data_IF_453356811898
#
_entry.id   IF_453356811898
#
_cell.length_a   1.000
_cell.length_b   1.000
_cell.length_c   1.000
_cell.angle_alpha   90.00
_cell.angle_beta   90.00
_cell.angle_gamma   90.00
#
_symmetry.space_group_name_H-M   'P 1'
#
loop_
_entity.id
_entity.type
_entity.pdbx_description
1 polymer ?
#
# COMPACT_ATOMS: atom_id res chain seq x y z
N UNK A 1 -9.42 52.55 -6.73
CA UNK A 1 -8.70 52.29 -8.03
C UNK A 1 -7.86 50.71 -7.92
N UNK A 2 -8.27 50.00 -8.39
CA UNK A 2 -8.18 49.36 -9.98
C UNK A 2 -8.25 47.69 -10.05
N UNK A 3 -9.36 47.28 -10.29
CA UNK A 3 -9.27 47.34 -11.96
C UNK A 3 -9.76 45.46 -12.55
N UNK A 4 -10.31 45.09 -12.41
CA UNK A 4 -10.79 44.13 -13.07
C UNK A 4 -12.13 44.00 -13.51
N UNK A 5 -11.81 44.29 -14.08
CA UNK A 5 -13.27 43.90 -15.33
C UNK A 5 -12.76 42.75 -16.38
N UNK A 6 -13.60 42.10 -16.92
CA UNK A 6 -14.10 41.73 -17.93
C UNK A 6 -13.36 40.03 -17.81
N UNK A 7 -14.24 38.97 -17.52
CA UNK A 7 -14.11 37.90 -18.59
C UNK A 7 -15.52 37.61 -18.41
N UNK A 8 -16.10 37.86 -19.12
CA UNK A 8 -17.82 37.51 -19.10
C UNK A 8 -17.83 37.65 -20.54
N UNK A 9 -17.69 36.47 -21.54
CA UNK A 9 -18.63 36.35 -22.44
C UNK A 9 -17.29 35.10 -23.39
N UNK A 10 -17.88 33.58 -23.35
CA UNK A 10 -17.55 33.07 -24.84
C UNK A 10 -17.42 31.22 -24.29
N UNK A 11 -19.06 30.97 -23.45
CA UNK A 11 -19.28 29.56 -23.47
C UNK A 11 -20.65 29.31 -24.08
N UNK A 12 -20.89 29.68 -25.72
CA UNK A 12 -21.59 29.22 -26.15
C UNK A 12 -21.08 28.11 -27.49
N UNK A 13 -21.07 27.23 -27.97
CA UNK A 13 -21.09 26.37 -28.88
C UNK A 13 -19.65 25.12 -28.93
N UNK A 14 -20.04 24.75 -28.29
CA UNK A 14 -19.43 23.32 -28.23
C UNK A 14 -20.20 22.33 -27.85
N UNK A 15 -21.43 22.22 -28.65
CA UNK A 15 -22.29 21.41 -28.90
C UNK A 15 -22.21 20.91 -30.62
N UNK A 16 -22.21 19.40 -30.37
CA UNK A 16 -21.53 19.26 -31.98
C UNK A 16 -20.34 19.03 -32.63
N UNK A 17 -19.41 18.33 -31.72
CA UNK A 17 -18.41 17.22 -32.02
C UNK A 17 -18.28 15.73 -31.21
N UNK A 18 -19.39 15.21 -31.61
CA UNK A 18 -19.71 14.35 -30.76
C UNK A 18 -19.09 13.41 -32.52
N UNK A 19 -17.80 13.32 -32.89
CA UNK A 19 -17.30 12.42 -33.66
C UNK A 19 -17.00 11.28 -33.20
N UNK A 20 -17.31 10.27 -33.24
CA UNK A 20 -16.90 9.16 -32.26
C UNK A 20 -15.75 8.84 -32.18
N UNK A 21 -14.88 8.81 -31.26
CA UNK A 21 -13.94 8.62 -30.46
C UNK A 21 -13.64 6.69 -30.81
N UNK A 22 -13.03 6.58 -31.46
CA UNK A 22 -13.02 5.33 -32.36
C UNK A 22 -12.85 4.42 -30.82
N UNK A 23 -12.76 3.00 -31.18
CA UNK A 23 -12.75 2.36 -30.00
C UNK A 23 -11.21 1.80 -29.61
N UNK A 24 -10.55 2.20 -30.91
CA UNK A 24 -8.79 2.28 -30.97
C UNK A 24 -8.56 3.20 -30.07
N UNK A 25 -9.01 4.59 -30.51
CA UNK A 25 -8.28 5.39 -29.46
C UNK A 25 -8.69 5.43 -28.26
N UNK A 26 -10.21 5.12 -27.67
CA UNK A 26 -11.14 4.88 -26.20
C UNK A 26 -9.79 3.41 -25.62
N UNK A 27 -9.47 2.64 -26.32
CA UNK A 27 -8.75 1.58 -25.83
C UNK A 27 -7.17 1.97 -25.66
N UNK A 28 -6.37 2.71 -26.63
CA UNK A 28 -4.98 2.98 -26.45
C UNK A 28 -5.03 4.25 -25.29
N UNK A 29 -6.22 5.05 -25.17
CA UNK A 29 -6.48 5.65 -23.87
C UNK A 29 -6.01 5.63 -22.38
N UNK A 30 -7.16 4.14 -22.79
CA UNK A 30 -6.85 3.18 -21.43
C UNK A 30 -5.72 2.36 -21.04
N UNK A 31 -5.01 2.03 -22.14
CA UNK A 31 -3.85 1.49 -22.01
C UNK A 31 -2.59 2.21 -21.72
N UNK A 32 -2.66 3.56 -22.12
CA UNK A 32 -1.52 4.72 -21.49
C UNK A 32 -1.71 3.92 -19.78
N UNK A 33 -0.95 3.57 -19.67
CA UNK A 33 -0.17 3.34 -18.18
C UNK A 33 -0.32 4.29 -17.38
N UNK A 34 -0.56 5.32 -16.09
CA UNK A 34 -0.56 6.40 -15.74
C UNK A 34 0.97 6.54 -15.44
N UNK A 35 1.64 7.74 -16.07
CA UNK A 35 2.68 7.85 -15.97
C UNK A 35 2.98 8.20 -14.55
N UNK A 36 4.06 7.52 -13.87
CA UNK A 36 4.09 7.25 -12.13
C UNK A 36 5.08 8.03 -12.64
N UNK A 37 4.79 9.43 -11.31
CA UNK A 37 5.51 10.08 -10.83
C UNK A 37 7.74 9.48 -10.57
N UNK A 38 8.46 10.35 -11.36
CA UNK A 38 10.13 9.64 -11.23
C UNK A 38 10.47 9.42 -9.71
N UNK A 39 9.64 10.33 -9.06
CA UNK A 39 9.98 10.27 -7.24
C UNK A 39 9.06 8.89 -6.74
N UNK A 40 7.70 8.49 -7.53
CA UNK A 40 7.16 7.25 -6.96
C UNK A 40 7.64 6.09 -7.62
N UNK A 41 8.22 5.84 -8.85
CA UNK A 41 9.31 4.91 -9.47
C UNK A 41 11.03 4.84 -8.47
N UNK A 42 11.77 5.64 -8.43
CA UNK A 42 12.36 6.05 -7.42
C UNK A 42 12.44 5.44 -6.18
N UNK A 43 10.75 5.84 -4.66
CA UNK A 43 10.59 4.81 -3.99
C UNK A 43 10.23 3.82 -4.31
N UNK A 44 9.43 3.02 -5.12
CA UNK A 44 9.36 1.46 -5.47
C UNK A 44 10.54 0.97 -5.86
N UNK A 45 11.96 1.53 -6.61
CA UNK A 45 13.27 0.95 -6.99
C UNK A 45 13.34 0.85 -5.21
N UNK A 46 13.91 1.67 -4.49
CA UNK A 46 14.11 1.93 -3.08
C UNK A 46 13.54 0.70 -2.48
N UNK A 47 12.21 0.40 -2.51
CA UNK A 47 11.72 -0.33 -1.71
C UNK A 47 12.19 -1.97 -2.30
N UNK A 48 12.20 -1.87 -3.14
CA UNK A 48 12.72 -3.26 -3.71
C UNK A 48 13.60 -3.56 -3.59
N UNK A 49 14.67 -3.02 -3.74
CA UNK A 49 16.26 -2.85 -3.20
C UNK A 49 16.36 -3.75 -1.65
N UNK A 50 15.44 -3.08 -0.99
CA UNK A 50 15.31 -3.48 1.04
C UNK A 50 14.99 -4.42 0.76
N UNK A 51 13.64 -5.08 -0.05
CA UNK A 51 13.10 -6.03 0.07
C UNK A 51 14.17 -7.13 -0.34
N UNK A 52 15.09 -7.20 -0.68
CA UNK A 52 15.95 -8.28 -1.83
C UNK A 52 17.03 -7.90 -0.76
N UNK A 53 17.82 -6.77 -0.10
CA UNK A 53 18.71 -6.98 1.02
C UNK A 53 17.75 -7.63 2.24
N UNK A 54 16.75 -7.51 2.45
CA UNK A 54 16.05 -8.47 3.50
C UNK A 54 15.88 -9.84 3.64
N UNK A 55 15.51 -10.02 2.91
CA UNK A 55 15.67 -11.62 1.72
C UNK A 55 16.89 -12.10 1.99
N UNK A 56 17.79 -11.35 1.59
CA UNK A 56 19.37 -11.85 1.62
C UNK A 56 19.96 -12.07 2.87
N UNK A 57 19.47 -11.14 4.06
CA UNK A 57 19.88 -11.41 5.32
C UNK A 57 19.04 -12.01 6.37
N UNK A 58 17.80 -12.47 5.72
CA UNK A 58 17.20 -12.94 6.84
C UNK A 58 17.58 -14.42 6.81
N UNK A 59 18.10 -15.79 5.73
CA UNK A 59 18.62 -16.87 6.50
C UNK A 59 19.76 -16.79 6.77
N UNK A 60 21.07 -15.55 6.73
CA UNK A 60 21.98 -15.64 7.80
C UNK A 60 21.64 -15.06 9.12
N UNK A 61 20.80 -14.17 9.14
CA UNK A 61 20.55 -13.91 10.56
C UNK A 61 20.11 -15.45 11.01
N UNK A 62 18.83 -16.01 10.58
CA UNK A 62 17.98 -16.99 11.18
C UNK A 62 19.06 -18.41 11.18
N UNK A 63 20.45 -18.31 10.17
CA UNK A 63 21.24 -19.64 10.61
C UNK A 63 22.29 -19.24 11.64
N UNK A 64 22.89 -17.43 11.31
CA UNK A 64 23.07 -17.16 12.56
C UNK A 64 22.53 -17.31 14.00
N UNK A 65 21.93 -17.77 14.37
CA UNK A 65 20.79 -17.55 15.51
C UNK A 65 20.60 -19.07 15.74
N UNK A 66 20.67 -19.94 14.50
CA UNK A 66 20.88 -21.25 15.05
C UNK A 66 22.62 -22.17 15.58
N UNK A 67 22.87 -21.94 14.70
CA UNK A 67 24.47 -21.94 15.18
C UNK A 67 25.74 -21.40 16.20
N UNK A 68 25.26 -19.92 16.52
CA UNK A 68 25.59 -19.35 17.55
C UNK A 68 25.76 -20.06 18.86
N UNK A 69 27.21 -20.22 18.91
CA UNK A 69 27.56 -21.46 20.23
C UNK A 69 27.16 -20.85 21.38
N UNK A 70 26.31 -19.83 21.99
CA UNK A 70 26.51 -19.27 22.94
C UNK A 70 24.94 -19.51 23.76
N UNK A 71 24.20 -19.80 23.45
CA UNK A 71 22.99 -20.06 23.62
C UNK A 71 22.20 -21.61 23.35
N UNK A 72 21.18 -21.83 23.83
CA UNK A 72 21.00 -23.35 23.88
C UNK A 72 20.26 -22.98 22.30
N UNK A 73 20.02 -24.20 21.06
CA UNK A 73 19.60 -24.08 20.31
C UNK A 73 18.13 -23.52 20.12
N UNK A 74 17.82 -22.38 19.68
CA UNK A 74 16.40 -22.03 19.67
C UNK A 74 15.68 -23.03 18.77
N UNK A 75 14.73 -23.47 19.04
CA UNK A 75 14.05 -24.39 17.95
C UNK A 75 13.41 -23.79 16.82
N UNK A 76 13.10 -24.33 15.57
CA UNK A 76 12.70 -23.19 14.69
C UNK A 76 11.30 -22.67 14.39
N UNK A 77 10.49 -23.73 15.22
CA UNK A 77 8.99 -23.59 15.81
C UNK A 77 8.93 -22.38 16.59
N UNK A 78 10.22 -21.97 17.76
CA UNK A 78 9.80 -20.99 18.75
C UNK A 78 10.01 -19.57 18.10
N UNK A 79 11.22 -19.66 17.14
CA UNK A 79 11.76 -18.39 16.02
C UNK A 79 10.58 -18.11 15.58
N UNK A 80 9.91 -19.24 14.69
CA UNK A 80 8.90 -18.66 13.85
C UNK A 80 7.10 -18.08 14.28
N UNK A 81 6.68 -18.77 16.15
CA UNK A 81 5.96 -18.19 16.36
C UNK A 81 6.52 -16.35 16.86
N UNK A 82 7.51 -16.18 17.48
CA UNK A 82 8.14 -15.10 17.98
C UNK A 82 7.90 -14.20 16.65
N UNK A 83 8.49 -14.69 15.38
CA UNK A 83 8.12 -13.44 14.27
C UNK A 83 6.86 -13.42 13.91
N UNK A 84 5.98 -14.38 14.29
CA UNK A 84 4.50 -13.69 13.70
C UNK A 84 3.97 -12.98 14.81
N UNK A 85 3.96 -13.78 16.05
CA UNK A 85 3.78 -12.30 17.18
C UNK A 85 4.05 -10.56 16.95
N UNK A 86 5.41 -10.80 16.44
CA UNK A 86 5.93 -9.67 16.48
C UNK A 86 5.00 -8.91 14.86
N UNK A 87 4.93 -9.76 14.22
CA UNK A 87 4.20 -8.93 12.69
C UNK A 87 2.98 -9.46 12.68
N UNK A 88 2.45 -9.75 13.23
CA UNK A 88 1.49 -9.60 12.95
C UNK A 88 0.23 -8.05 13.56
N UNK A 89 0.72 -7.36 14.73
CA UNK A 89 0.61 -6.02 14.84
C UNK A 89 1.01 -5.19 13.95
N UNK A 90 2.33 -5.44 13.03
CA UNK A 90 2.97 -4.84 12.59
C UNK A 90 2.28 -4.30 11.00
N UNK A 91 1.37 -5.91 10.67
CA UNK A 91 0.42 -5.53 9.15
C UNK A 91 -0.44 -4.96 9.67
N UNK A 92 -1.12 -5.52 10.97
CA UNK A 92 -2.09 -4.30 11.16
C UNK A 92 -1.96 -3.06 11.10
N UNK A 93 -1.30 -2.54 11.86
CA UNK A 93 -1.00 -0.82 11.59
C UNK A 93 -0.58 -0.30 9.99
N UNK A 94 0.48 -1.13 9.68
CA UNK A 94 0.74 -0.38 8.46
C UNK A 94 0.01 -0.89 6.95
N UNK A 95 -0.81 -2.22 7.37
CA UNK A 95 -1.36 -2.70 5.69
C UNK A 95 -2.95 -2.15 6.08
N UNK A 96 -3.27 -2.74 7.52
CA UNK A 96 -5.38 -2.99 7.66
C UNK A 96 -5.68 -1.43 8.05
N UNK A 97 -5.14 -0.92 9.43
CA UNK A 97 -5.62 0.55 9.06
C UNK A 97 -5.14 1.62 7.94
N UNK A 98 -4.24 1.87 7.04
CA UNK A 98 -3.83 2.66 5.84
C UNK A 98 -5.32 2.10 4.46
N UNK A 99 -4.94 1.07 4.43
CA UNK A 99 -6.30 0.48 3.28
C UNK A 99 -7.68 0.52 3.96
N UNK A 100 -8.13 0.41 5.15
CA UNK A 100 -9.31 0.81 5.99
C UNK A 100 -9.51 2.03 5.86
N UNK A 101 -8.69 3.05 5.95
CA UNK A 101 -7.96 4.80 5.74
C UNK A 101 -9.12 4.86 4.43
N UNK A 102 -7.96 4.41 3.69
CA UNK A 102 -8.53 4.85 1.90
C UNK A 102 -9.73 4.28 1.56
N UNK A 103 -9.93 3.02 1.67
CA UNK A 103 -11.64 3.16 1.21
C UNK A 103 -12.39 3.39 2.14
N UNK A 104 -12.52 3.72 2.97
CA UNK A 104 -13.71 4.98 4.60
C UNK A 104 -13.21 6.12 3.44
N UNK A 105 -12.31 6.37 3.27
CA UNK A 105 -11.99 8.00 2.07
C UNK A 105 -12.36 7.80 0.51
N UNK A 106 -12.37 6.82 0.23
CA UNK A 106 -12.58 6.41 -1.78
C UNK A 106 -14.41 6.92 -1.43
N UNK A 107 -14.94 5.63 -0.16
CA UNK A 107 -16.52 6.11 -0.32
C UNK A 107 -16.82 7.33 -0.09
N UNK A 108 -16.51 7.72 0.70
CA UNK A 108 -17.25 8.97 1.32
C UNK A 108 -16.91 10.41 -0.15
N UNK A 109 -15.57 10.13 -0.81
CA UNK A 109 -15.96 10.98 -2.24
C UNK A 109 -17.08 10.46 -3.45
N UNK A 110 -17.07 8.74 -3.22
CA UNK A 110 -18.07 8.23 -4.09
C UNK A 110 -19.17 9.16 -3.66
N UNK A 111 -20.06 9.15 -2.21
CA UNK A 111 -21.07 9.74 -1.97
C UNK A 111 -21.12 11.01 -2.04
N UNK A 112 -20.48 11.83 -2.03
CA UNK A 112 -20.16 13.38 -2.19
C UNK A 112 -20.47 13.48 -3.96
N UNK A 113 -20.27 12.94 -4.83
CA UNK A 113 -20.40 12.89 -6.10
C UNK A 113 -21.68 12.59 -6.67
N UNK A 114 -22.15 11.45 -5.78
CA UNK A 114 -24.01 10.59 -6.20
C UNK A 114 -24.56 12.02 -5.44
N UNK A 115 -24.29 12.89 -4.55
CA UNK A 115 -25.24 13.83 -4.31
C UNK A 115 -25.14 14.86 -5.02
N UNK A 116 -24.21 15.02 -5.90
CA UNK A 116 -23.87 16.19 -6.45
C UNK A 116 -24.93 15.82 -8.11
N UNK A 117 -24.78 15.01 -8.44
CA UNK A 117 -25.28 14.45 -9.83
C UNK A 117 -26.71 14.52 -9.23
N UNK A 118 -27.59 13.89 -8.55
CA UNK A 118 -28.47 14.23 -7.38
C UNK A 118 -29.33 15.34 -7.62
N UNK A 119 -28.30 16.58 -7.05
CA UNK A 119 -28.80 17.64 -7.22
C UNK A 119 -29.05 18.56 -8.55
N UNK A 120 -27.45 18.22 -9.42
CA UNK A 120 -27.86 18.38 -10.66
C UNK A 120 -29.21 18.10 -11.43
N UNK A 121 -29.41 16.63 -11.17
CA UNK A 121 -30.73 15.72 -11.98
C UNK A 121 -31.93 16.44 -11.02
N UNK A 122 -31.94 16.66 -10.23
CA UNK A 122 -33.12 17.96 -9.53
C UNK A 122 -33.54 18.90 -10.04
N UNK A 123 -32.25 20.05 -10.20
CA UNK A 123 -32.43 21.40 -10.75
C UNK A 123 -33.06 21.34 -12.15
N UNK A 124 -32.15 20.04 -12.77
CA UNK A 124 -32.96 20.06 -14.06
C UNK A 124 -34.25 19.76 -14.60
N UNK A 125 -35.02 18.51 -13.48
CA UNK A 125 -36.00 18.52 -13.53
C UNK A 125 -36.96 19.64 -13.04
N UNK A 126 -36.46 20.33 -11.91
CA UNK A 126 -37.12 21.76 -11.60
C UNK A 126 -37.46 22.79 -12.45
N UNK A 127 -36.26 22.89 -13.81
CA UNK A 127 -36.04 23.85 -14.62
C UNK A 127 -36.87 23.49 -15.81
N UNK A 128 -37.44 22.18 -15.94
CA UNK A 128 -38.43 21.84 -17.11
C UNK A 128 -39.83 22.09 -16.75
N UNK A 129 -39.72 21.84 -15.74
CA UNK A 129 -41.67 22.15 -14.71
C UNK A 129 -41.52 23.63 -14.58
N UNK A 130 -40.60 24.12 -14.66
CA UNK A 130 -41.17 25.97 -14.30
C UNK A 130 -41.01 26.59 -16.13
N UNK A 131 -40.87 26.00 -16.89
CA UNK A 131 -41.49 26.33 -18.16
C UNK A 131 -42.55 26.11 -18.94
N UNK A 132 -43.45 25.73 -17.98
CA UNK A 132 -44.52 25.40 -18.41
C UNK A 132 -45.67 26.63 -18.25
N UNK A 133 -45.55 27.87 -17.79
CA UNK A 133 -46.30 28.59 -17.59
C UNK A 133 -46.41 29.94 -18.58
N UNK A 134 -47.50 29.82 -19.56
CA UNK A 134 -47.49 30.66 -20.65
C UNK A 134 -47.40 30.46 -22.26
N UNK A 135 -47.30 29.12 -22.58
CA UNK A 135 -47.80 29.21 -24.18
C UNK A 135 -49.25 29.34 -24.53
N UNK A 136 -49.80 30.48 -24.54
CA UNK A 136 -51.15 30.62 -25.33
C UNK A 136 -51.03 29.69 -26.28
N UNK A 137 -52.36 29.12 -26.75
CA UNK A 137 -52.68 28.06 -27.89
C UNK A 137 -52.52 29.37 -29.01
N UNK A 138 -52.04 28.30 -30.28
CA UNK A 138 -52.13 28.47 -31.09
C UNK A 138 -53.00 28.11 -31.99
N UNK A 139 -54.30 27.47 -31.50
CA UNK A 139 -55.37 27.09 -32.39
C UNK A 139 -55.20 27.97 -33.59
N UNK A 140 -55.03 27.64 -34.70
CA UNK A 140 -54.89 28.32 -36.47
C UNK A 140 -53.64 28.92 -36.54
N UNK A 141 -53.04 28.07 -37.30
CA UNK A 141 -52.29 28.54 -38.51
C UNK A 141 -50.94 28.04 -39.00
N UNK A 142 -51.04 27.51 -40.43
CA UNK A 142 -50.06 26.61 -41.36
C UNK A 142 -49.58 25.20 -40.57
N UNK A 143 -50.75 24.37 -41.41
CA UNK A 143 -49.89 23.27 -42.08
C UNK A 143 -49.16 24.09 -42.91
N UNK A 144 -48.01 23.18 -43.16
CA UNK A 144 -46.95 23.27 -43.99
C UNK A 144 -45.74 22.52 -43.67
N UNK A 145 -45.80 21.25 -44.40
CA UNK A 145 -45.08 19.93 -44.41
C UNK A 145 -44.15 20.51 -45.29
N UNK A 146 -42.68 20.68 -44.74
CA UNK A 146 -41.53 20.86 -46.08
C UNK A 146 -40.58 19.72 -45.73
N UNK A 147 -41.05 18.35 -45.87
CA UNK A 147 -40.75 17.38 -46.46
C UNK A 147 -39.36 17.64 -47.26
N UNK A 148 -37.75 18.57 -46.66
CA UNK A 148 -36.84 18.64 -46.80
C UNK A 148 -35.87 16.72 -47.65
N UNK A 149 -36.47 16.62 -48.24
CA UNK A 149 -35.48 15.39 -49.03
C UNK A 149 -34.12 15.74 -49.19
N UNK A 150 -33.28 15.69 -48.94
CA UNK A 150 -31.72 15.80 -48.30
C UNK A 150 -31.66 14.31 -49.61
N UNK A 151 -31.67 14.32 -51.14
CA UNK A 151 -30.59 13.73 -52.22
C UNK A 151 -29.71 13.76 -51.94
N UNK A 152 -29.09 13.13 -51.17
CA UNK A 152 -27.41 12.51 -51.19
C UNK A 152 -27.08 11.82 -52.15
N UNK A 153 -26.76 12.20 -53.23
CA UNK A 153 -25.99 11.50 -54.23
C UNK A 153 -25.02 10.53 -54.11
N UNK A 154 -25.40 9.20 -53.35
CA UNK A 154 -24.10 7.99 -52.80
C UNK A 154 -23.65 7.85 -54.40
N UNK A 155 -22.37 8.23 -54.21
CA UNK A 155 -21.62 8.02 -55.48
C UNK A 155 -21.11 6.64 -55.13
N UNK A 156 -21.50 5.57 -56.47
CA UNK A 156 -21.92 3.94 -56.31
C UNK A 156 -20.12 3.80 -56.15
N UNK A 157 -19.91 3.31 -54.52
CA UNK A 157 -18.83 2.49 -53.99
C UNK A 157 -18.61 1.59 -54.96
N UNK A 158 -17.71 1.06 -55.35
CA UNK A 158 -17.35 -0.56 -56.48
C UNK A 158 -17.60 -1.29 -55.28
N UNK A 159 -18.70 -2.16 -55.35
CA UNK A 159 -19.02 -3.45 -54.49
C UNK A 159 -17.94 -4.12 -55.15
N UNK A 160 -17.15 -4.97 -53.90
CA UNK A 160 -15.81 -5.81 -53.72
C UNK A 160 -16.98 -6.98 -53.56
N UNK A 161 -16.25 -7.92 -53.71
CA UNK A 161 -16.69 -9.32 -53.40
C UNK A 161 -16.86 -9.71 -52.35
N UNK A 162 -18.13 -10.11 -51.80
CA UNK A 162 -18.58 -10.58 -50.61
C UNK A 162 -17.86 -11.55 -49.84
N UNK A 163 -16.85 -12.46 -50.44
CA UNK A 163 -16.07 -13.16 -49.65
C UNK A 163 -14.74 -12.28 -49.04
N UNK A 164 -14.42 -11.21 -49.91
CA UNK A 164 -13.54 -10.50 -49.23
C UNK A 164 -13.95 -9.70 -48.11
N UNK A 165 -15.11 -9.11 -47.76
CA UNK A 165 -15.36 -8.40 -46.67
C UNK A 165 -15.70 -9.34 -45.46
N UNK A 166 -16.14 -10.45 -45.85
CA UNK A 166 -16.07 -11.80 -44.65
C UNK A 166 -14.49 -11.82 -44.41
N UNK A 167 -13.74 -12.15 -45.19
CA UNK A 167 -12.04 -12.41 -44.71
C UNK A 167 -11.74 -10.88 -43.85
N UNK A 168 -11.94 -9.89 -44.56
CA UNK A 168 -11.25 -8.44 -44.12
C UNK A 168 -11.80 -7.93 -42.73
N UNK A 169 -13.83 -8.73 -42.37
CA UNK A 169 -13.78 -8.51 -40.90
C UNK A 169 -13.81 -9.80 -39.86
N UNK A 170 -12.93 -11.12 -40.70
CA UNK A 170 -12.78 -11.84 -39.83
C UNK A 170 -11.28 -11.89 -39.37
N UNK A 171 -10.47 -10.79 -40.02
CA UNK A 171 -9.19 -10.85 -39.39
C UNK A 171 -9.56 -9.67 -38.05
N UNK A 172 -10.07 -8.41 -38.77
CA UNK A 172 -10.21 -7.48 -37.85
C UNK A 172 -10.76 -8.27 -36.13
N UNK A 173 -11.67 -8.78 -36.46
CA UNK A 173 -11.66 -9.35 -34.91
C UNK A 173 -11.27 -10.23 -34.32
N UNK A 174 -10.41 -11.09 -35.41
CA UNK A 174 -9.15 -12.03 -34.56
C UNK A 174 -7.98 -11.11 -34.10
N UNK A 175 -7.74 -10.23 -34.62
CA UNK A 175 -6.76 -8.75 -33.99
C UNK A 175 -7.40 -8.23 -33.29
N UNK A 176 -8.93 -7.91 -32.71
CA UNK A 176 -9.44 -7.48 -31.64
C UNK A 176 -8.97 -8.46 -30.74
N UNK A 177 -9.44 -9.59 -30.88
CA UNK A 177 -9.35 -10.09 -29.39
C UNK A 177 -8.12 -10.53 -28.93
N UNK A 178 -7.19 -10.61 -30.11
CA UNK A 178 -5.48 -10.45 -29.33
C UNK A 178 -5.40 -9.49 -28.49
N UNK A 179 -5.61 -8.35 -29.01
CA UNK A 179 -5.24 -7.22 -28.74
C UNK A 179 -5.87 -7.03 -27.59
N UNK A 180 -7.04 -7.44 -27.32
CA UNK A 180 -8.02 -7.41 -26.06
C UNK A 180 -7.50 -8.79 -24.92
N UNK A 181 -7.11 -9.82 -25.18
CA UNK A 181 -6.64 -10.83 -24.67
C UNK A 181 -4.80 -9.97 -23.77
N UNK A 182 -4.35 -9.90 -25.08
CA UNK A 182 -2.88 -9.21 -24.04
C UNK A 182 -3.08 -7.78 -23.19
N UNK A 183 -4.11 -6.92 -23.06
CA UNK A 183 -4.12 -6.26 -22.58
C UNK A 183 -4.64 -6.62 -21.07
N UNK A 184 -5.70 -8.18 -21.25
CA UNK A 184 -6.44 -8.30 -20.15
C UNK A 184 -5.47 -9.26 -19.27
N UNK A 185 -4.68 -9.83 -20.05
CA UNK A 185 -3.22 -10.51 -19.42
C UNK A 185 -2.04 -9.42 -18.37
N UNK A 186 -2.25 -8.04 -19.28
CA UNK A 186 -1.47 -7.23 -18.48
C UNK A 186 -2.11 -6.86 -17.46
N UNK A 187 -3.24 -6.57 -17.44
CA UNK A 187 -4.35 -6.09 -16.19
C UNK A 187 -4.57 -6.64 -15.03
N UNK A 188 -4.36 -7.99 -15.43
CA UNK A 188 -4.35 -9.62 -14.56
C UNK A 188 -2.61 -9.53 -13.69
N UNK A 189 -1.73 -9.05 -14.62
CA UNK A 189 -0.35 -9.05 -13.79
C UNK A 189 -0.44 -8.32 -13.09
N UNK A 190 -0.71 -6.94 -13.79
CA UNK A 190 -0.65 -5.68 -12.55
C UNK A 190 -1.71 -5.72 -11.02
N UNK A 191 -2.99 -6.46 -11.33
CA UNK A 191 -3.53 -6.76 -10.56
C UNK A 191 -2.72 -7.97 -9.17
N UNK A 192 -2.08 -8.90 -10.25
CA UNK A 192 -1.39 -9.56 -8.89
C UNK A 192 -0.08 -9.08 -8.37
N UNK A 193 0.47 -8.31 -8.97
CA UNK A 193 2.00 -7.57 -9.10
C UNK A 193 1.08 -6.73 -7.50
N UNK A 194 0.09 -5.89 -8.02
CA UNK A 194 -0.43 -5.24 -6.42
C UNK A 194 -0.47 -5.98 -5.38
N UNK A 195 -1.14 -6.84 -5.36
CA UNK A 195 -0.99 -8.15 -4.19
C UNK A 195 0.15 -8.76 -4.01
N UNK A 196 0.95 -9.49 -4.61
CA UNK A 196 2.39 -9.66 -4.64
C UNK A 196 2.81 -8.75 -3.67
N UNK A 197 3.25 -7.33 -4.13
CA UNK A 197 3.82 -6.36 -3.45
C UNK A 197 3.52 -6.30 -1.92
N UNK A 198 1.79 -6.18 -1.90
CA UNK A 198 1.33 -6.05 -0.55
C UNK A 198 1.68 -7.26 0.31
N UNK A 199 1.64 -8.42 -0.17
CA UNK A 199 1.81 -9.38 0.32
C UNK A 199 3.12 -9.65 0.83
N UNK A 200 4.34 -8.82 0.02
CA UNK A 200 5.74 -8.50 0.19
C UNK A 200 6.05 -7.55 1.24
N UNK A 201 5.02 -6.16 1.32
CA UNK A 201 5.27 -5.44 1.90
C UNK A 201 4.77 -6.04 3.91
N UNK A 202 3.40 -7.07 3.71
CA UNK A 202 3.63 -7.49 4.91
C UNK A 202 4.89 -8.53 5.23
N UNK A 203 5.53 -9.66 4.76
CA UNK A 203 6.06 -10.37 4.81
C UNK A 203 7.54 -9.34 5.16
N UNK A 204 8.03 -8.07 4.35
CA UNK A 204 8.71 -7.12 4.79
C UNK A 204 8.67 -7.11 6.42
N UNK A 205 7.48 -6.65 6.61
CA UNK A 205 7.26 -6.05 7.56
C UNK A 205 7.69 -7.32 8.72
N UNK A 206 7.35 -8.44 8.58
CA UNK A 206 7.51 -9.85 9.29
C UNK A 206 8.98 -9.69 9.54
N UNK A 207 9.72 -9.45 8.64
CA UNK A 207 11.34 -10.14 8.31
C UNK A 207 11.95 -8.80 9.29
N UNK A 208 11.21 -7.71 9.10
CA UNK A 208 11.46 -6.77 10.04
C UNK A 208 11.53 -6.99 11.70
N UNK A 209 10.84 -7.91 12.03
CA UNK A 209 10.63 -7.99 13.67
C UNK A 209 11.99 -8.87 13.96
N UNK A 210 12.72 -9.82 13.34
CA UNK A 210 13.86 -10.42 14.18
C UNK A 210 14.91 -9.34 14.22
N UNK A 211 14.74 -8.60 12.71
CA UNK A 211 15.91 -7.79 12.76
C UNK A 211 16.51 -6.96 13.79
N UNK A 212 14.90 -6.24 14.00
CA UNK A 212 14.61 -5.42 14.89
C UNK A 212 14.88 -5.80 16.90
N UNK A 213 14.35 -7.29 16.61
CA UNK A 213 14.97 -7.53 17.70
C UNK A 213 16.30 -8.13 18.30
N UNK A 214 16.96 -8.45 16.90
CA UNK A 214 18.26 -8.43 17.35
C UNK A 214 18.85 -7.46 17.51
N UNK A 215 18.84 -6.26 16.97
CA UNK A 215 19.07 -5.25 16.62
C UNK A 215 18.99 -4.50 18.26
N UNK A 216 17.50 -4.39 18.90
CA UNK A 216 17.11 -4.58 20.00
C UNK A 216 18.06 -5.29 20.96
N UNK A 217 17.93 -6.39 20.35
CA UNK A 217 18.88 -7.44 22.08
C UNK A 217 20.16 -6.58 21.43
N UNK A 218 20.75 -6.70 20.37
CA UNK A 218 22.37 -6.22 21.16
C UNK A 218 22.49 -4.71 21.31
N UNK A 219 21.38 -3.62 21.08
CA UNK A 219 21.47 -2.57 21.92
C UNK A 219 21.06 -2.31 22.91
N UNK A 220 20.33 -3.07 23.61
CA UNK A 220 19.70 -3.58 25.37
C UNK A 220 20.50 -4.03 26.08
N UNK A 221 21.51 -5.10 25.23
CA UNK A 221 22.07 -5.57 26.44
C UNK A 221 22.82 -5.07 27.22
N UNK A 222 23.52 -3.52 26.40
CA UNK A 222 24.41 -2.34 26.34
C UNK A 222 23.27 -1.06 27.11
N UNK A 223 22.26 -0.58 26.35
CA UNK A 223 21.10 0.51 26.94
C UNK A 223 20.09 -0.36 28.04
N UNK A 224 19.64 -1.12 28.15
CA UNK A 224 18.55 -1.63 28.40
C UNK A 224 19.77 -1.85 30.18
N UNK A 225 20.84 -1.93 30.15
CA UNK A 225 21.53 -1.92 31.97
C UNK A 225 21.30 -0.50 32.69
N UNK A 226 21.38 0.39 31.52
CA UNK A 226 20.89 1.79 32.40
C UNK A 226 19.81 2.54 32.20
N UNK A 227 18.96 1.70 30.73
CA UNK A 227 17.92 2.02 30.79
C UNK A 227 16.50 1.25 31.30
N UNK A 228 17.13 0.01 31.94
CA UNK A 228 16.09 -1.07 32.69
C UNK A 228 16.19 -0.04 34.13
N UNK A 229 17.46 0.15 34.77
CA UNK A 229 17.56 0.75 35.91
C UNK A 229 16.86 1.97 36.23
N UNK A 230 16.88 2.75 35.34
CA UNK A 230 16.29 4.32 35.08
C UNK A 230 14.54 4.26 34.82
N UNK A 231 14.56 2.81 34.07
CA UNK A 231 13.05 2.57 33.59
C UNK A 231 12.17 1.95 34.85
N UNK A 232 12.49 0.82 34.71
CA UNK A 232 11.96 -0.13 35.68
C UNK A 232 11.97 0.29 36.80
N UNK A 233 13.23 0.86 37.21
CA UNK A 233 13.29 1.42 38.80
C UNK A 233 11.93 2.50 39.27
N UNK A 234 12.15 3.50 38.63
CA UNK A 234 10.97 4.36 39.18
C UNK A 234 10.05 3.81 38.39
N UNK A 235 9.20 3.17 37.38
CA UNK A 235 8.18 2.30 37.00
C UNK A 235 7.99 1.25 38.20
N UNK A 236 8.42 0.55 38.75
CA UNK A 236 7.98 -0.07 40.13
C UNK A 236 7.85 0.56 41.21
N UNK A 237 8.86 1.77 41.38
CA UNK A 237 8.40 2.77 42.67
C UNK A 237 6.86 3.57 42.60
N UNK A 238 6.51 3.27 41.30
CA UNK A 238 5.29 4.30 40.84
C UNK A 238 4.19 3.03 40.85
N UNK A 239 4.51 1.91 40.28
CA UNK A 239 3.73 0.37 40.23
C UNK A 239 3.13 0.18 41.27
N UNK A 240 3.93 -0.04 42.29
CA UNK A 240 3.66 -0.76 43.83
C UNK A 240 3.51 0.67 44.94
N UNK A 241 3.38 1.80 44.42
CA UNK A 241 2.70 2.84 45.09
C UNK A 241 4.13 3.00 46.37
N UNK A 242 3.69 3.37 47.38
CA UNK A 242 4.20 3.41 48.35
C UNK A 242 4.62 2.63 49.51
N UNK A 243 3.50 1.84 49.15
CA UNK A 243 3.61 0.37 50.28
C UNK A 243 4.60 -0.47 50.07
N UNK A 244 5.83 -0.34 50.28
CA UNK A 244 7.12 -1.03 50.75
C UNK A 244 6.74 -1.62 51.60
N UNK A 245 5.90 -2.16 52.89
CA UNK A 245 5.71 -2.68 53.58
C UNK A 245 6.76 -4.02 53.63
N UNK A 246 6.39 -5.21 52.27
CA UNK A 246 6.61 -6.13 52.48
C UNK A 246 7.98 -6.26 52.09
N UNK A 247 9.05 -5.07 51.55
CA UNK A 247 10.31 -4.97 51.64
C UNK A 247 10.96 -4.79 53.07
N UNK A 248 10.26 -4.13 53.99
CA UNK A 248 10.87 -4.52 55.36
C UNK A 248 10.61 -5.54 56.10
N UNK A 249 9.58 -6.58 55.85
CA UNK A 249 9.18 -7.84 56.10
C UNK A 249 10.22 -8.92 55.58
N UNK A 250 11.68 -8.37 54.47
CA UNK A 250 12.36 -9.44 54.04
C UNK A 250 13.18 -9.46 55.14
N UNK A 251 14.01 -10.97 55.23
CA UNK A 251 14.67 -11.87 56.29
C UNK A 251 15.91 -10.77 55.60
N UNK A 252 17.17 -10.91 56.64
CA UNK A 252 18.50 -10.71 55.90
C UNK A 252 18.75 -11.93 54.72
N UNK A 253 18.13 -13.02 55.29
CA UNK A 253 18.77 -14.15 54.37
C UNK A 253 18.18 -14.01 53.32
N UNK A 254 16.89 -13.53 52.74
CA UNK A 254 16.34 -12.93 51.53
C UNK A 254 16.19 -11.91 50.54
N UNK A 255 17.32 -11.20 51.57
CA UNK A 255 18.13 -10.29 51.02
C UNK A 255 19.52 -10.55 50.44
N UNK A 256 20.25 -11.58 51.01
CA UNK A 256 20.97 -12.38 50.43
C UNK A 256 21.27 -12.94 49.24
N UNK A 257 19.84 -14.01 49.21
CA UNK A 257 19.29 -14.53 48.22
C UNK A 257 19.54 -13.70 46.83
N UNK A 258 18.68 -12.45 47.62
CA UNK A 258 18.58 -11.41 46.45
C UNK A 258 19.65 -10.90 45.38
N UNK A 259 20.72 -10.22 46.72
CA UNK A 259 22.02 -9.77 46.58
C UNK A 259 22.99 -10.82 45.45
N UNK A 260 22.78 -12.20 45.96
CA UNK A 260 23.14 -13.21 45.03
C UNK A 260 23.01 -13.78 43.82
N UNK A 261 21.76 -13.58 43.57
CA UNK A 261 21.29 -13.40 42.29
C UNK A 261 21.66 -13.34 41.65
N UNK A 262 21.24 -11.36 41.69
CA UNK A 262 21.56 -10.64 41.03
C UNK A 262 22.94 -10.25 40.93
N UNK A 263 24.05 -10.77 41.65
CA UNK A 263 25.62 -11.00 41.25
C UNK A 263 26.22 -12.05 40.86
N UNK A 264 25.40 -13.20 40.79
CA UNK A 264 25.45 -14.64 40.14
C UNK A 264 25.02 -14.20 38.59
N UNK A 265 23.98 -13.77 38.19
CA UNK A 265 23.41 -13.38 36.76
C UNK A 265 24.85 -12.21 36.42
N UNK A 266 24.86 -11.54 37.27
CA UNK A 266 26.22 -10.54 37.13
C UNK A 266 27.48 -11.07 36.15
N UNK A 267 28.14 -12.03 37.55
CA UNK A 267 29.06 -12.54 37.14
C UNK A 267 29.54 -13.85 36.61
N UNK A 268 28.26 -14.46 36.42
CA UNK A 268 27.87 -15.62 35.21
C UNK A 268 28.31 -15.15 33.62
N UNK A 269 27.52 -13.66 33.23
CA UNK A 269 27.55 -13.69 32.26
C UNK A 269 28.79 -12.45 31.93
N UNK A 270 29.37 -12.14 32.93
CA UNK A 270 31.35 -11.55 32.40
C UNK A 270 32.09 -13.03 32.50
N UNK A 271 32.08 -14.01 33.07
CA UNK A 271 32.78 -14.88 32.42
C UNK A 271 32.49 -15.54 31.75
N UNK A 272 31.51 -16.11 31.04
CA UNK A 272 31.08 -16.16 29.56
C UNK A 272 31.72 -14.92 28.58
N UNK A 273 31.72 -14.39 28.68
CA UNK A 273 32.26 -13.17 27.59
C UNK A 273 34.06 -12.92 27.92
N UNK A 274 34.41 -12.88 28.80
CA UNK A 274 35.73 -13.02 28.53
C UNK A 274 36.19 -14.32 28.19
N UNK A 275 35.84 -15.57 28.87
CA UNK A 275 36.34 -17.02 28.01
C UNK A 275 35.84 -16.83 26.27
N UNK A 276 35.04 -16.13 26.00
CA UNK A 276 34.80 -16.17 24.58
C UNK A 276 35.93 -15.56 23.68
N UNK A 277 35.97 -14.34 24.29
CA UNK A 277 37.20 -12.97 24.19
C UNK A 277 38.93 -13.85 23.96
N UNK A 278 39.15 -14.85 24.77
CA UNK A 278 40.33 -15.98 25.18
C UNK A 278 40.20 -17.27 23.44
N UNK A 279 38.92 -17.28 23.73
CA UNK A 279 39.20 -18.26 22.89
C UNK A 279 39.04 -17.79 20.93
N UNK A 280 38.50 -16.07 21.15
CA UNK A 280 38.78 -15.89 19.43
C UNK A 280 40.38 -15.53 19.55
N UNK A 281 41.05 -15.02 20.59
CA UNK A 281 42.09 -14.50 20.59
C UNK A 281 43.27 -15.43 20.45
N UNK A 282 43.01 -17.23 21.07
CA UNK A 282 44.22 -18.44 20.89
C UNK A 282 43.78 -18.70 18.97
N UNK A 283 42.40 -19.00 18.72
CA UNK A 283 42.19 -19.30 17.10
C UNK A 283 43.19 -17.77 15.98
N UNK A 284 43.02 -16.80 16.74
CA UNK A 284 43.24 -15.53 16.12
C UNK A 284 44.92 -15.69 15.86
N UNK A 285 46.16 -16.16 17.03
CA UNK A 285 46.83 -16.44 16.62
C UNK A 285 47.67 -17.79 16.25
N UNK A 286 46.44 -18.74 16.31
CA UNK A 286 46.72 -20.54 15.24
C UNK A 286 46.61 -19.97 13.61
N UNK A 287 45.85 -19.05 13.76
CA UNK A 287 46.26 -18.90 11.95
C UNK A 287 47.12 -17.11 11.68
N UNK A 288 47.79 -16.94 12.49
CA UNK A 288 48.74 -16.31 12.15
C UNK A 288 50.14 -17.03 12.37
N UNK A 289 50.48 -17.72 12.77
CA UNK A 289 51.37 -19.10 12.70
C UNK A 289 51.09 -19.83 11.62
#
# INVERSE_FOLDING_TARGET
MGGSKQQLAAADGSNVQGKGMTVAQQLQAKAALPQLSKFEYAFWVVMAVLAQLNWGLYPVCTRYLQTARNHKPIPTLQLAVVINIIAYPALIIFYTIPSMLRARYARRKQQQQRQKQQCITALDMASSASGGALEVPPALLSAEQSTVSSSEKVAAEPQLPLKERLVAKARVAAVATVVGAIVALQALTNIYAARLALAYLVQLVFMFGPLVVALANTYILWANRNVALLLFTPLSLIIEGTDWSWVVLLTPAEWGILVYTGVSIYTGLRREGSQQLRRLQLQLELVMK
#
